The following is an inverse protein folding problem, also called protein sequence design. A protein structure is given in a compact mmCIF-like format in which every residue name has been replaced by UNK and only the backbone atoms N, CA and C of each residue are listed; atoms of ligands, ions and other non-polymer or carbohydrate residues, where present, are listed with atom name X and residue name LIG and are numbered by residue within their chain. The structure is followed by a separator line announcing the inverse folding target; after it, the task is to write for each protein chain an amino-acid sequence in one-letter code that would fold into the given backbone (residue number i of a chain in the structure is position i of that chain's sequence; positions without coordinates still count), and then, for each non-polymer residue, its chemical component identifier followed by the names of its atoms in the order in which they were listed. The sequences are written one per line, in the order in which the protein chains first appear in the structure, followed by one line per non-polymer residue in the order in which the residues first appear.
data_IF_850552734413
#
_entry.id   IF_850552734413
#
_cell.length_a   1.000
_cell.length_b   1.000
_cell.length_c   1.000
_cell.angle_alpha   90.00
_cell.angle_beta   90.00
_cell.angle_gamma   90.00
#
_symmetry.space_group_name_H-M   'P 1'
#
loop_
_entity.id
_entity.type
_entity.pdbx_description
1 polymer ?
#
# COMPACT_ATOMS: atom_id res chain seq x y z
N UNK A 1 2.84 -16.06 31.71
CA UNK A 1 3.08 -14.99 30.76
C UNK A 1 2.06 -14.56 29.96
N UNK A 2 1.72 -13.34 30.03
CA UNK A 2 0.41 -13.06 29.10
C UNK A 2 1.04 -12.79 27.70
N UNK A 3 0.36 -12.90 27.19
CA UNK A 3 0.49 -13.68 25.25
C UNK A 3 0.56 -12.32 24.68
N UNK A 4 -0.55 -11.51 25.03
CA UNK A 4 -1.12 -9.96 24.10
C UNK A 4 -1.10 -8.82 24.42
N UNK A 5 -0.19 -8.60 25.13
CA UNK A 5 0.14 -7.17 24.88
C UNK A 5 1.30 -7.01 23.50
N UNK A 6 0.57 -6.69 22.14
CA UNK A 6 0.74 -5.98 21.11
C UNK A 6 0.90 -4.51 21.56
N UNK A 7 2.05 -3.68 21.16
CA UNK A 7 1.92 -2.67 21.39
C UNK A 7 0.46 -1.81 20.90
N UNK A 8 0.21 -0.99 21.38
CA UNK A 8 -1.20 -0.39 20.95
C UNK A 8 -0.65 0.27 19.43
N UNK A 9 -1.32 -0.29 18.53
CA UNK A 9 -0.98 -0.34 17.01
C UNK A 9 -0.91 1.42 16.54
N UNK A 10 0.30 2.18 16.26
CA UNK A 10 0.00 3.66 16.03
C UNK A 10 0.10 3.40 14.40
N UNK A 11 -1.12 4.10 14.43
CA UNK A 11 -1.15 3.94 12.43
C UNK A 11 0.24 4.84 12.39
N UNK A 12 0.43 5.06 10.72
CA UNK A 12 1.35 5.57 10.19
C UNK A 12 1.13 7.52 10.64
N UNK A 13 -0.04 7.57 10.73
CA UNK A 13 -0.49 9.23 10.95
C UNK A 13 -2.03 9.14 11.17
N UNK A 14 -2.22 10.38 12.14
CA UNK A 14 -4.18 10.44 12.23
C UNK A 14 -4.89 10.75 11.39
N UNK A 15 -4.84 10.55 9.69
CA UNK A 15 -5.85 11.12 9.39
C UNK A 15 -6.32 9.57 8.72
N UNK A 16 -7.43 9.20 8.60
CA UNK A 16 -8.56 8.46 8.29
C UNK A 16 -7.84 7.44 7.01
N UNK A 17 -7.49 5.95 7.26
CA UNK A 17 -7.12 5.46 6.09
C UNK A 17 -7.73 5.31 5.18
N UNK A 18 -8.73 5.62 4.97
CA UNK A 18 -9.68 5.93 3.97
C UNK A 18 -9.89 7.25 2.87
N UNK A 19 -9.25 8.14 3.97
CA UNK A 19 -8.98 9.53 3.29
C UNK A 19 -7.53 9.96 2.74
N UNK A 20 -7.07 10.49 1.85
CA UNK A 20 -5.71 10.94 1.21
C UNK A 20 -5.21 11.53 2.08
N UNK A 21 -3.78 10.84 2.28
CA UNK A 21 -3.07 11.88 2.71
C UNK A 21 -1.57 11.88 2.34
N UNK A 22 -0.78 12.62 1.73
CA UNK A 22 0.57 12.99 0.89
C UNK A 22 1.79 11.89 1.47
N UNK A 23 1.68 12.09 2.61
CA UNK A 23 2.80 11.41 3.72
C UNK A 23 2.98 9.85 3.46
N UNK A 24 1.68 9.17 3.06
CA UNK A 24 1.30 7.76 3.16
C UNK A 24 1.68 7.44 1.94
N UNK A 25 1.62 8.06 0.44
CA UNK A 25 1.78 7.81 -1.31
C UNK A 25 2.54 6.56 -1.01
N UNK A 26 2.15 5.32 -1.29
CA UNK A 26 3.47 4.30 -1.81
C UNK A 26 4.04 4.12 -0.75
N UNK A 27 3.24 3.88 0.46
CA UNK A 27 3.82 3.57 1.85
C UNK A 27 3.25 2.31 1.79
N UNK A 28 4.32 1.69 2.23
CA UNK A 28 4.14 0.24 3.02
C UNK A 28 4.77 -0.25 4.04
N UNK A 29 4.15 -0.66 4.86
CA UNK A 29 4.51 -1.24 6.32
C UNK A 29 4.36 -2.75 6.59
N UNK A 30 5.26 -3.72 6.75
CA UNK A 30 5.13 -5.30 6.97
C UNK A 30 4.56 -5.76 8.62
N UNK A 31 4.53 -4.76 9.25
CA UNK A 31 4.19 -5.05 10.91
C UNK A 31 3.59 -3.92 11.36
N UNK A 32 2.11 -3.62 11.63
CA UNK A 32 1.19 -4.09 10.97
C UNK A 32 1.29 -4.53 9.43
N UNK A 33 1.04 -5.06 8.47
CA UNK A 33 0.78 -5.19 7.36
C UNK A 33 0.03 -4.14 6.56
N UNK A 34 0.27 -3.01 6.04
CA UNK A 34 -0.33 -1.58 6.41
C UNK A 34 0.14 -1.42 4.40
N UNK A 35 -0.60 -0.69 3.52
CA UNK A 35 -0.32 -0.31 2.24
C UNK A 35 -1.11 0.65 1.69
N UNK A 36 -0.67 1.45 1.13
CA UNK A 36 -1.53 3.17 0.38
C UNK A 36 -0.68 3.15 -0.84
N UNK A 37 -2.27 3.81 -1.19
CA UNK A 37 -2.28 4.20 -2.74
C UNK A 37 -0.71 5.18 -3.15
N UNK A 38 -0.29 4.57 -3.82
CA UNK A 38 0.96 5.52 -4.53
C UNK A 38 0.19 7.05 -5.09
N UNK A 39 -0.88 6.99 -5.60
CA UNK A 39 -1.08 8.13 -6.39
C UNK A 39 -1.90 9.38 -5.11
N UNK A 40 -2.27 8.97 -4.22
CA UNK A 40 -3.33 9.52 -2.90
C UNK A 40 -2.73 9.39 -1.65
N UNK A 41 -1.98 8.21 -1.23
CA UNK A 41 -1.93 7.63 -0.05
C UNK A 41 -3.20 7.41 0.62
N UNK A 42 -4.23 7.08 0.45
CA UNK A 42 -5.57 6.56 0.75
C UNK A 42 -5.05 5.04 0.99
N UNK A 43 -6.12 4.28 1.50
CA UNK A 43 -5.84 2.83 1.47
C UNK A 43 -5.70 2.07 0.26
N UNK A 44 -5.01 1.27 -0.04
CA UNK A 44 -4.78 0.71 -1.51
C UNK A 44 -5.61 -0.46 -1.49
N UNK A 45 -6.54 -0.95 -2.19
CA UNK A 45 -6.87 -2.52 -2.17
C UNK A 45 -7.05 -3.23 -3.42
N UNK A 46 -5.90 -2.88 -4.33
CA UNK A 46 -5.31 -3.43 -5.52
C UNK A 46 -3.84 -3.63 -5.97
N UNK A 47 -3.05 -4.44 -5.18
CA UNK A 47 -1.92 -4.27 -5.48
C UNK A 47 -1.52 -4.53 -7.01
N UNK A 48 -0.16 -4.21 -7.34
CA UNK A 48 0.26 -4.32 -8.99
C UNK A 48 2.17 -4.79 -8.35
N UNK A 49 2.56 -5.50 -9.24
CA UNK A 49 3.56 -6.01 -9.35
C UNK A 49 4.09 -6.92 -7.97
N UNK A 50 3.07 -7.52 -7.15
CA UNK A 50 3.33 -8.19 -6.05
C UNK A 50 3.93 -9.84 -6.41
N UNK A 51 5.32 -9.55 -6.45
CA UNK A 51 6.14 -10.50 -6.89
C UNK A 51 6.20 -10.95 -5.28
N UNK A 52 6.73 -12.09 -5.45
CA UNK A 52 6.99 -12.91 -3.97
C UNK A 52 8.18 -12.50 -3.23
N UNK A 53 8.86 -11.20 -3.73
CA UNK A 53 10.38 -10.48 -3.55
C UNK A 53 9.77 -9.94 -2.28
N UNK A 54 9.91 -9.54 -1.25
CA UNK A 54 10.07 -8.77 0.17
C UNK A 54 10.58 -7.88 0.09
N UNK A 55 11.34 -7.88 -0.95
CA UNK A 55 12.18 -6.33 -1.31
C UNK A 55 11.64 -5.96 -2.25
N UNK A 56 10.41 -6.38 -2.78
CA UNK A 56 9.93 -5.48 -3.46
C UNK A 56 8.01 -6.02 -3.47
N UNK A 57 7.85 -5.19 -2.52
CA UNK A 57 6.26 -5.41 -1.53
C UNK A 57 5.18 -5.38 -2.86
N UNK A 58 5.49 -4.52 -4.30
CA UNK A 58 4.72 -4.63 -4.81
C UNK A 58 4.27 -2.68 -5.19
N UNK A 59 2.87 -2.15 -5.44
CA UNK A 59 2.70 -1.49 -5.54
C UNK A 59 1.44 -0.97 -5.48
N UNK A 60 0.83 -0.53 -4.76
CA UNK A 60 -0.79 -0.49 -4.35
C UNK A 60 -1.45 0.83 -4.59
N UNK A 61 -2.83 0.72 -4.86
CA UNK A 61 -4.03 1.83 -5.20
C UNK A 61 -5.07 1.80 -4.94
N UNK A 62 -5.67 2.96 -4.28
CA UNK A 62 -7.42 2.48 -4.17
C UNK A 62 -8.53 2.37 -4.94
N UNK A 63 -9.43 2.14 -4.65
CA UNK A 63 -10.45 1.96 -6.03
C UNK A 63 -10.26 3.24 -7.29
N UNK A 64 -10.50 4.16 -6.96
CA UNK A 64 -10.62 5.57 -7.32
C UNK A 64 -8.77 5.83 -8.57
N UNK A 65 -8.16 5.22 -7.93
CA UNK A 65 -6.79 4.95 -8.68
C UNK A 65 -6.37 3.75 -9.63
N UNK A 66 -7.29 2.72 -9.73
CA UNK A 66 -7.15 0.90 -10.05
C UNK A 66 -6.88 1.23 -11.07
N UNK A 67 -7.04 1.84 -12.05
CA UNK A 67 -6.98 1.81 -13.72
C UNK A 67 -5.64 2.88 -13.46
N UNK A 68 -5.12 3.76 -13.21
CA UNK A 68 -3.70 3.84 -12.99
C UNK A 68 -2.96 2.48 -12.80
N UNK A 69 -3.06 2.35 -11.77
CA UNK A 69 -2.14 0.38 -11.62
C UNK A 69 -2.23 -0.05 -12.76
N UNK A 70 -3.16 -0.49 -13.15
CA UNK A 70 -3.27 -1.26 -14.94
C UNK A 70 -2.81 -0.82 -15.63
N UNK A 71 -2.70 0.43 -15.96
CA UNK A 71 -2.27 1.17 -16.93
C UNK A 71 -0.40 1.19 -16.71
N UNK A 72 -0.01 1.23 -15.50
CA UNK A 72 1.22 0.89 -15.32
C UNK A 72 1.71 -0.33 -15.52
N UNK A 73 0.99 -1.33 -15.16
CA UNK A 73 1.53 -2.70 -15.44
C UNK A 73 1.20 -3.13 -16.48
N UNK A 74 0.48 -2.71 -17.18
CA UNK A 74 0.82 -3.25 -18.64
C UNK A 74 1.63 -2.11 -19.27
N UNK A 75 2.16 -1.22 -19.15
CA UNK A 75 3.59 -0.67 -19.85
C UNK A 75 4.93 -1.57 -19.34
N UNK A 76 5.09 -2.10 -18.24
CA UNK A 76 6.34 -3.02 -17.97
C UNK A 76 5.88 -4.08 -19.11
N UNK A 77 5.07 -5.12 -18.62
CA UNK A 77 5.04 -6.05 -19.63
C UNK A 77 4.92 -5.98 -21.10
N UNK A 78 4.56 -4.73 -21.89
CA UNK A 78 5.15 -4.61 -22.92
C UNK A 78 6.79 -4.10 -23.38
N UNK A 79 7.54 -4.02 -22.56
CA UNK A 79 9.22 -3.52 -22.66
C UNK A 79 9.59 -5.13 -21.83
N UNK A 80 9.04 -5.99 -21.82
CA UNK A 80 9.92 -7.14 -21.70
C UNK A 80 10.07 -8.12 -22.89
#
# INVERSE_FOLDING_TARGET
MDPVQRPPYRPFCDTPADQPDERRKGHISQDPFEHFCEECGAWGSFGFRIDSDPAHPGVWYCGQHRRVGEERLARVRRGG
#
